data_IF_755641106874
#
_entry.id   IF_755641106874
#
_cell.length_a   1.000
_cell.length_b   1.000
_cell.length_c   1.000
_cell.angle_alpha   90.00
_cell.angle_beta   90.00
_cell.angle_gamma   90.00
#
_symmetry.space_group_name_H-M   'P 1'
#
loop_
_entity.id
_entity.type
_entity.pdbx_description
1 polymer ?
#
# COMPACT_ATOMS: atom_id res chain seq x y z
N UNK A 1 -3.45 -9.39 -11.08
CA UNK A 1 -4.42 -9.02 -12.00
C UNK A 1 -5.51 -9.88 -11.48
N UNK A 2 -7.03 -9.32 -11.63
CA UNK A 2 -8.10 -9.75 -10.86
C UNK A 2 -7.78 -11.15 -9.46
N UNK A 3 -7.98 -11.79 -9.38
CA UNK A 3 -7.64 -12.62 -8.56
C UNK A 3 -5.67 -12.91 -7.92
N UNK A 4 -5.30 -12.29 -8.81
CA UNK A 4 -3.87 -13.06 -8.72
C UNK A 4 -3.05 -12.00 -8.30
N UNK A 5 -2.38 -11.67 -7.16
CA UNK A 5 -1.20 -10.99 -6.90
C UNK A 5 -0.02 -10.86 -7.18
N UNK A 6 0.76 -9.81 -8.34
CA UNK A 6 1.31 -9.68 -9.29
C UNK A 6 2.21 -8.40 -8.99
N UNK A 7 3.00 -8.21 -10.13
CA UNK A 7 3.66 -7.03 -10.08
C UNK A 7 3.35 -5.96 -10.05
N UNK A 8 2.26 -5.54 -10.73
CA UNK A 8 1.01 -4.29 -10.62
C UNK A 8 0.84 -3.92 -8.43
N UNK A 9 0.72 -4.81 -8.32
CA UNK A 9 0.05 -4.62 -6.84
C UNK A 9 1.52 -4.38 -6.14
N UNK A 10 2.51 -4.57 -6.57
CA UNK A 10 3.93 -4.71 -5.89
C UNK A 10 4.71 -3.63 -6.19
N UNK A 11 3.78 -3.05 -7.54
CA UNK A 11 4.58 -1.51 -8.13
C UNK A 11 3.83 -0.54 -7.68
N UNK A 12 2.10 -0.38 -7.05
CA UNK A 12 1.39 0.51 -6.79
C UNK A 12 1.07 0.73 -5.49
N UNK A 13 0.95 -0.32 -5.39
CA UNK A 13 0.59 -0.11 -3.66
C UNK A 13 1.51 0.41 -1.73
N UNK A 14 2.83 0.60 -2.64
CA UNK A 14 3.79 1.08 -1.98
C UNK A 14 3.56 2.77 -2.05
N UNK A 15 3.63 3.26 -3.36
CA UNK A 15 2.97 4.65 -3.82
C UNK A 15 1.75 4.93 -2.65
N UNK A 16 0.94 4.10 -2.43
CA UNK A 16 -0.28 4.37 -1.77
C UNK A 16 -0.16 4.84 -0.21
N UNK A 17 1.08 3.50 0.28
CA UNK A 17 1.53 3.78 2.03
C UNK A 17 1.79 5.06 1.58
N UNK A 18 2.83 5.59 0.57
CA UNK A 18 3.82 6.67 1.24
C UNK A 18 2.65 7.60 0.50
N UNK A 19 1.89 8.11 0.21
CA UNK A 19 0.62 8.95 0.16
C UNK A 19 -0.08 9.15 0.97
N UNK A 20 -0.53 8.34 1.62
CA UNK A 20 -1.70 8.44 3.12
C UNK A 20 -0.68 8.27 4.22
N UNK A 21 0.39 7.94 4.08
CA UNK A 21 1.31 7.64 5.57
C UNK A 21 2.87 8.73 5.75
N UNK A 22 3.53 8.61 5.21
CA UNK A 22 4.53 9.64 5.02
C UNK A 22 4.23 11.16 4.41
N UNK A 23 3.21 11.22 3.35
CA UNK A 23 3.09 12.47 3.05
C UNK A 23 1.80 13.03 3.59
N UNK A 24 0.98 12.21 4.48
CA UNK A 24 0.22 12.33 5.38
C UNK A 24 -0.98 13.04 4.75
N UNK A 25 -1.39 12.70 3.46
CA UNK A 25 -2.60 13.46 2.43
C UNK A 25 -3.53 12.65 2.69
N UNK A 26 -4.04 11.86 2.85
CA UNK A 26 -5.18 10.90 3.06
C UNK A 26 -6.35 11.93 3.20
N UNK A 27 -6.47 12.83 3.93
CA UNK A 27 -7.72 13.70 4.26
C UNK A 27 -8.08 14.90 2.67
N UNK A 28 -6.78 14.88 2.17
CA UNK A 28 -6.85 15.47 0.68
C UNK A 28 -7.00 15.07 -0.56
N UNK A 29 -7.05 13.84 -0.30
CA UNK A 29 -7.24 13.33 -1.69
C UNK A 29 -8.77 12.43 -1.21
N UNK A 30 -8.90 12.42 0.16
CA UNK A 30 -10.81 11.96 0.46
C UNK A 30 -10.70 10.44 0.68
N UNK A 31 -9.69 9.72 1.10
CA UNK A 31 -9.15 8.19 0.78
C UNK A 31 -10.59 7.44 1.28
N UNK A 32 -11.26 7.47 1.87
CA UNK A 32 -12.50 7.18 2.34
C UNK A 32 -13.61 7.17 0.99
N UNK A 33 -13.61 7.61 0.04
CA UNK A 33 -14.07 7.91 -1.08
C UNK A 33 -13.85 6.45 -1.93
N UNK A 34 -12.65 5.43 -1.74
CA UNK A 34 -12.17 4.49 -2.45
C UNK A 34 -12.32 3.53 -1.63
N UNK A 35 -13.47 2.96 -1.53
CA UNK A 35 -13.19 1.56 -0.95
C UNK A 35 -12.54 0.48 -1.07
N UNK A 36 -12.66 0.00 -2.53
CA UNK A 36 -12.47 -0.97 -3.15
C UNK A 36 -11.23 -0.77 -3.29
N UNK A 37 -10.12 0.31 -3.21
CA UNK A 37 -8.77 0.69 -3.53
C UNK A 37 -8.20 0.41 -1.92
N UNK A 38 -8.84 0.88 -1.10
CA UNK A 38 -8.77 0.60 0.43
C UNK A 38 -8.66 -0.34 1.17
N UNK A 39 -9.39 -1.59 0.19
CA UNK A 39 -9.83 -2.92 0.54
C UNK A 39 -8.85 -3.63 -0.13
N UNK A 40 -7.94 -3.52 -0.91
CA UNK A 40 -6.84 -3.79 -1.81
C UNK A 40 -5.88 -3.88 -0.84
N UNK A 41 -5.51 -2.46 -0.80
CA UNK A 41 -4.17 -1.83 0.06
C UNK A 41 -3.80 -2.49 1.34
N UNK A 42 -5.18 -2.75 1.91
CA UNK A 42 -5.10 -3.47 3.35
C UNK A 42 -4.13 -4.87 3.11
N UNK A 43 -5.26 -5.86 1.91
CA UNK A 43 -4.84 -6.89 1.32
C UNK A 43 -3.50 -7.33 1.37
N UNK A 44 -2.57 -6.24 0.44
CA UNK A 44 -1.36 -6.03 0.53
C UNK A 44 -0.39 -5.98 1.67
N UNK A 45 -0.82 -5.39 2.51
CA UNK A 45 -0.33 -4.37 3.38
C UNK A 45 0.00 -6.09 4.67
N UNK A 46 -1.45 -6.82 5.03
CA UNK A 46 -1.06 -8.13 5.44
C UNK A 46 -0.49 -8.84 5.37
N UNK A 47 0.29 -9.22 4.24
CA UNK A 47 1.27 -9.98 3.75
C UNK A 47 2.63 -10.36 4.06
N UNK A 48 2.78 -11.07 4.83
CA UNK A 48 4.27 -11.07 5.79
C UNK A 48 5.99 -10.55 4.93
N UNK A 49 5.71 -10.96 3.92
CA UNK A 49 6.35 -10.61 2.57
C UNK A 49 6.91 -8.85 2.37
N UNK A 50 5.40 -8.14 2.27
CA UNK A 50 5.33 -7.13 2.30
C UNK A 50 5.80 -6.42 3.48
N UNK A 51 5.45 -6.87 5.05
CA UNK A 51 5.96 -6.45 5.81
C UNK A 51 7.22 -6.08 6.30
N UNK A 52 7.91 -7.44 5.42
CA UNK A 52 9.48 -7.09 5.56
C UNK A 52 10.05 -6.83 4.81
N UNK A 53 10.00 -6.22 3.64
CA UNK A 53 10.49 -5.60 2.76
C UNK A 53 10.33 -3.70 3.16
N UNK A 54 9.07 -3.30 3.80
CA UNK A 54 9.32 -2.56 4.19
C UNK A 54 10.59 -1.53 5.00
N UNK A 55 11.08 -3.03 5.51
CA UNK A 55 12.13 -2.20 6.80
C UNK A 55 13.20 -2.98 6.04
N UNK A 56 13.49 -2.56 4.61
CA UNK A 56 15.02 -3.33 3.52
C UNK A 56 15.08 -2.07 3.04
N UNK A 57 16.62 -2.11 3.31
CA UNK A 57 17.68 -2.22 4.43
C UNK A 57 16.91 -1.47 5.45
N UNK A 58 17.60 -2.39 6.38
CA UNK A 58 16.89 -1.57 7.82
C UNK A 58 17.95 -0.14 8.06
N UNK A 59 17.42 0.70 8.83
CA UNK A 59 17.95 1.67 8.96
C UNK A 59 19.08 2.10 10.03
N UNK A 60 19.93 3.01 9.65
CA UNK A 60 20.56 2.90 10.67
C UNK A 60 20.33 3.00 12.07
#
# INVERSE_FOLDING_TARGET
>A
MGDAYTIADMATFPWLRNLVGFYEAADLVGITDFPHVTRAFQAVLARPAVAKVIDIPRRS
#
